data_IF_715211825954
#
_entry.id   IF_715211825954
#
_cell.length_a   1.000
_cell.length_b   1.000
_cell.length_c   1.000
_cell.angle_alpha   90.00
_cell.angle_beta   90.00
_cell.angle_gamma   90.00
#
_symmetry.space_group_name_H-M   'P 1'
#
loop_
_entity.id
_entity.type
_entity.pdbx_description
1 polymer ?
#
# COMPACT_ATOMS: atom_id res chain seq x y z
N UNK A 1 -31.95 -27.42 13.15
CA UNK A 1 -32.22 -25.61 12.96
C UNK A 1 -33.55 -25.15 11.93
N UNK A 2 -34.08 -24.62 12.47
CA UNK A 2 -35.37 -24.18 10.89
C UNK A 2 -34.43 -23.08 9.97
N UNK A 3 -34.76 -23.06 8.60
CA UNK A 3 -35.11 -22.07 7.55
C UNK A 3 -35.19 -20.62 8.17
N UNK A 4 -36.08 -20.42 9.22
CA UNK A 4 -36.06 -19.05 10.01
C UNK A 4 -35.17 -18.80 11.10
N UNK A 5 -34.38 -19.33 11.25
CA UNK A 5 -33.00 -19.28 12.26
C UNK A 5 -32.12 -18.81 11.20
N UNK A 6 -31.60 -19.46 10.22
CA UNK A 6 -30.78 -18.53 8.95
C UNK A 6 -30.49 -17.69 8.59
N UNK A 7 -32.17 -16.73 8.30
CA UNK A 7 -32.71 -16.08 7.95
C UNK A 7 -31.61 -14.81 8.69
N UNK A 8 -32.82 -14.93 10.29
CA UNK A 8 -32.59 -14.11 11.38
C UNK A 8 -30.73 -13.43 11.57
N UNK A 9 -30.40 -14.81 11.73
CA UNK A 9 -28.84 -15.17 11.83
C UNK A 9 -27.89 -14.25 10.71
N UNK A 10 -28.44 -14.53 9.37
CA UNK A 10 -28.12 -13.86 8.02
C UNK A 10 -28.03 -12.45 8.31
N UNK A 11 -29.74 -11.73 8.73
CA UNK A 11 -30.06 -10.39 8.76
C UNK A 11 -29.14 -9.85 9.79
N UNK A 12 -29.12 -10.40 10.81
CA UNK A 12 -28.03 -10.00 11.87
C UNK A 12 -26.83 -9.75 11.40
N UNK A 13 -26.26 -10.62 10.80
CA UNK A 13 -24.41 -10.33 10.55
C UNK A 13 -24.56 -9.43 9.15
N UNK A 14 -25.63 -9.05 8.63
CA UNK A 14 -25.77 -8.23 7.65
C UNK A 14 -25.94 -6.81 8.08
N UNK A 15 -26.51 -6.47 9.27
CA UNK A 15 -26.45 -5.75 9.87
C UNK A 15 -25.46 -5.10 10.61
N UNK A 16 -24.73 -5.50 11.53
CA UNK A 16 -23.67 -5.68 12.21
C UNK A 16 -22.32 -5.47 11.17
N UNK A 17 -21.92 -6.25 10.08
CA UNK A 17 -21.27 -5.65 8.69
C UNK A 17 -21.45 -4.23 8.41
N UNK A 18 -22.98 -3.72 8.24
CA UNK A 18 -23.55 -2.33 7.87
C UNK A 18 -23.16 -1.49 8.96
N UNK A 19 -23.13 -1.57 10.12
CA UNK A 19 -22.97 -0.64 11.61
C UNK A 19 -21.33 -0.31 11.44
N UNK A 20 -20.78 -1.71 11.31
CA UNK A 20 -18.97 -1.48 11.53
C UNK A 20 -18.86 -0.64 10.17
N UNK A 21 -19.11 -1.04 8.62
CA UNK A 21 -18.85 -0.08 7.56
C UNK A 21 -19.31 1.80 8.04
N UNK A 22 -20.35 1.58 8.35
CA UNK A 22 -20.79 2.89 8.58
C UNK A 22 -20.06 3.54 9.29
N UNK A 23 -18.89 2.56 10.87
CA UNK A 23 -18.51 3.48 11.59
C UNK A 23 -16.92 3.47 10.86
N UNK A 24 -16.73 3.26 10.37
CA UNK A 24 -15.52 3.05 9.67
C UNK A 24 -15.18 4.14 8.45
N UNK A 25 -16.92 4.39 7.96
CA UNK A 25 -16.91 5.90 7.20
C UNK A 25 -17.28 6.85 7.74
N UNK A 26 -17.92 7.15 8.95
CA UNK A 26 -18.00 7.78 9.74
C UNK A 26 -16.77 8.26 10.03
N UNK A 27 -15.68 7.44 10.81
CA UNK A 27 -14.89 7.68 10.86
C UNK A 27 -13.98 8.61 10.16
N UNK A 28 -13.90 7.80 9.10
CA UNK A 28 -13.12 8.49 7.84
C UNK A 28 -13.60 9.97 7.23
N UNK A 29 -14.67 10.07 6.90
CA UNK A 29 -15.57 11.07 6.85
C UNK A 29 -15.51 11.89 8.03
N UNK A 30 -15.27 11.67 9.38
CA UNK A 30 -14.86 12.97 10.18
C UNK A 30 -13.45 13.13 10.53
N UNK A 31 -12.50 12.27 10.11
CA UNK A 31 -11.19 12.75 9.95
C UNK A 31 -10.69 13.65 8.07
N UNK A 32 -11.54 13.47 7.44
CA UNK A 32 -11.93 13.87 6.71
C UNK A 32 -12.08 15.59 6.56
N UNK A 33 -13.43 15.04 7.24
CA UNK A 33 -13.93 16.96 7.44
C UNK A 33 -13.20 17.77 8.82
N UNK A 34 -12.54 17.17 9.38
CA UNK A 34 -11.87 17.61 10.61
C UNK A 34 -11.05 18.13 9.49
N UNK A 35 -10.19 17.23 8.62
CA UNK A 35 -9.20 17.81 7.72
C UNK A 35 -9.52 18.98 7.22
N UNK A 36 -10.33 19.19 6.39
CA UNK A 36 -10.79 20.18 5.20
C UNK A 36 -11.50 21.15 6.25
N UNK A 37 -11.90 21.19 7.68
CA UNK A 37 -12.14 21.81 8.84
C UNK A 37 -10.98 22.71 8.84
N UNK A 38 -9.91 22.24 8.99
CA UNK A 38 -8.20 22.39 9.16
C UNK A 38 -7.74 22.96 8.30
N UNK A 39 -8.04 22.19 6.58
CA UNK A 39 -7.65 23.17 5.68
C UNK A 39 -7.98 24.09 5.00
N UNK A 40 -9.38 24.61 5.19
CA UNK A 40 -10.26 25.89 5.45
C UNK A 40 -9.32 27.08 6.11
N UNK A 41 -9.15 26.63 7.73
CA UNK A 41 -7.90 27.76 8.16
C UNK A 41 -6.74 27.79 7.58
N UNK A 42 -6.47 26.82 7.30
CA UNK A 42 -4.76 27.19 6.59
C UNK A 42 -4.77 27.67 5.40
N UNK A 43 -5.79 27.84 4.64
CA UNK A 43 -6.10 28.59 3.55
C UNK A 43 -6.06 30.40 3.05
N UNK A 44 -6.05 30.68 4.98
CA UNK A 44 -6.07 31.72 5.06
C UNK A 44 -4.81 32.65 5.90
N UNK A 45 -3.39 31.19 6.25
CA UNK A 45 -2.55 31.76 6.40
C UNK A 45 -1.78 31.24 5.08
N UNK A 46 -1.32 32.34 4.19
CA UNK A 46 -0.45 32.54 3.14
C UNK A 46 1.19 33.11 4.21
N UNK A 47 1.82 31.91 4.34
CA UNK A 47 2.93 32.29 5.55
C UNK A 47 2.78 30.88 6.76
N UNK A 48 3.23 29.73 6.66
CA UNK A 48 3.30 29.08 7.58
C UNK A 48 4.26 28.30 7.10
N UNK A 49 5.61 28.63 7.18
CA UNK A 49 6.60 27.91 7.83
C UNK A 49 6.79 26.83 8.53
N UNK A 50 6.32 25.75 8.42
CA UNK A 50 6.01 24.37 8.81
C UNK A 50 7.18 24.78 10.16
N UNK A 51 6.83 24.48 11.77
CA UNK A 51 7.99 24.37 12.23
C UNK A 51 9.05 22.76 12.27
N UNK A 52 10.24 22.81 12.17
CA UNK A 52 10.89 21.97 12.07
C UNK A 52 10.38 20.96 13.83
N UNK A 53 10.12 19.90 13.71
CA UNK A 53 10.05 19.31 14.92
C UNK A 53 11.43 17.99 14.85
N UNK A 54 12.31 18.79 15.74
CA UNK A 54 13.10 17.82 16.20
C UNK A 54 13.17 16.72 17.08
N UNK A 55 12.94 15.63 17.09
CA UNK A 55 12.70 14.29 17.64
C UNK A 55 13.68 14.23 18.80
N UNK A 56 12.89 14.77 19.87
CA UNK A 56 13.40 13.84 21.39
C UNK A 56 12.82 13.18 21.68
N UNK A 57 14.27 12.18 21.99
CA UNK A 57 13.47 11.12 22.66
C UNK A 57 12.88 10.86 24.12
N UNK A 58 11.95 10.34 24.65
CA UNK A 58 11.43 10.08 25.83
C UNK A 58 9.77 11.00 26.09
N UNK A 59 9.18 9.77 26.93
CA UNK A 59 8.87 9.22 27.53
C UNK A 59 7.43 7.95 27.16
N UNK A 60 7.62 7.30 27.47
CA UNK A 60 6.81 6.00 27.44
C UNK A 60 5.93 6.21 28.40
N UNK A 61 4.66 6.22 27.95
CA UNK A 61 3.08 5.45 28.52
C UNK A 61 2.39 6.17 28.67
N UNK A 62 1.39 6.11 27.69
CA UNK A 62 -0.24 6.00 27.87
C UNK A 62 -1.10 6.65 26.41
N UNK A 63 -0.31 6.86 25.85
CA UNK A 63 -0.92 7.48 24.28
C UNK A 63 -0.95 6.47 23.20
N UNK A 64 -0.09 5.71 23.13
CA UNK A 64 -0.24 4.80 21.94
C UNK A 64 -1.23 3.93 21.70
N UNK A 65 -1.90 3.50 23.00
CA UNK A 65 -3.14 2.38 23.02
C UNK A 65 -3.93 3.02 21.98
N UNK A 66 -4.51 4.17 21.48
CA UNK A 66 -5.84 3.96 20.66
C UNK A 66 -4.96 4.07 19.04
N UNK A 67 -4.16 4.67 19.28
CA UNK A 67 -2.92 4.48 17.47
C UNK A 67 -3.19 2.61 17.00
N UNK A 68 -2.78 1.81 17.95
CA UNK A 68 -2.37 0.79 18.25
C UNK A 68 -3.81 -0.14 17.73
N UNK A 69 -4.89 0.44 18.39
CA UNK A 69 -6.08 -0.28 17.47
C UNK A 69 -6.27 -0.16 16.59
N UNK A 70 -6.28 1.16 16.00
CA UNK A 70 -6.84 2.09 15.04
C UNK A 70 -5.87 1.38 13.81
N UNK A 71 -4.88 0.91 13.56
CA UNK A 71 -3.43 0.54 13.32
C UNK A 71 -4.11 -1.28 12.30
N UNK A 72 -4.17 -1.64 14.02
CA UNK A 72 -5.00 -3.02 14.12
C UNK A 72 -6.11 -3.42 12.80
N UNK A 73 -7.42 -2.36 13.48
CA UNK A 73 -8.19 -2.61 12.79
C UNK A 73 -8.32 -2.15 11.29
N UNK A 74 -7.10 -1.46 10.88
CA UNK A 74 -6.79 -1.01 8.96
C UNK A 74 -6.35 -2.14 7.96
N UNK A 75 -5.75 -2.77 9.50
CA UNK A 75 -4.62 -4.35 9.19
C UNK A 75 -6.00 -5.63 8.44
N UNK A 76 -6.47 -5.54 9.37
CA UNK A 76 -7.48 -6.99 9.58
C UNK A 76 -8.63 -6.25 8.99
N UNK A 77 -9.10 -5.19 8.01
CA UNK A 77 -9.64 -4.56 7.02
C UNK A 77 -8.86 -4.63 5.64
N UNK A 78 -7.96 -4.77 5.76
CA UNK A 78 -7.37 -4.62 4.77
C UNK A 78 -7.15 -6.43 4.10
N UNK A 79 -6.27 -7.09 5.07
CA UNK A 79 -6.37 -8.32 4.88
C UNK A 79 -7.58 -9.15 4.36
N UNK A 80 -8.69 -9.21 5.46
CA UNK A 80 -10.06 -9.33 5.41
C UNK A 80 -10.60 -9.24 3.53
N UNK A 81 -9.99 -7.97 3.33
CA UNK A 81 -10.35 -7.79 1.77
C UNK A 81 -8.81 -8.52 0.22
N UNK A 82 -8.09 -8.76 0.58
CA UNK A 82 -7.37 -9.88 0.39
C UNK A 82 -7.87 -10.88 0.58
N UNK A 83 -8.18 -11.20 1.41
CA UNK A 83 -8.21 -12.67 1.59
C UNK A 83 -10.02 -13.67 0.70
N UNK A 84 -10.37 -12.30 0.02
CA UNK A 84 -10.95 -12.82 -1.09
C UNK A 84 -10.63 -13.12 -1.94
N UNK A 85 -9.49 -12.92 -2.62
CA UNK A 85 -8.93 -13.06 -3.54
C UNK A 85 -7.50 -14.06 -3.60
N UNK A 86 -7.75 -14.33 -2.13
CA UNK A 86 -5.92 -15.83 -1.67
C UNK A 86 -6.43 -17.05 -2.08
N UNK A 87 -5.71 -18.12 -2.85
CA UNK A 87 -5.92 -19.50 -2.79
C UNK A 87 -5.89 -19.97 -1.29
N UNK A 88 -6.77 -21.06 -0.87
CA UNK A 88 -6.67 -22.07 -0.23
C UNK A 88 -7.32 -20.89 1.37
N UNK A 89 -7.55 -21.60 2.32
CA UNK A 89 -7.55 -20.91 3.87
C UNK A 89 -6.33 -20.71 4.16
N UNK A 90 -6.25 -19.19 4.58
CA UNK A 90 -5.20 -19.04 5.30
C UNK A 90 -4.99 -19.42 7.00
N UNK A 91 -3.86 -19.41 7.87
CA UNK A 91 -4.15 -19.33 8.90
C UNK A 91 -4.57 -18.47 10.16
N UNK A 92 -6.05 -18.23 9.82
CA UNK A 92 -6.85 -17.69 11.04
C UNK A 92 -6.98 -17.81 12.43
N UNK A 93 -6.31 -17.63 13.13
CA UNK A 93 -6.72 -18.14 14.44
C UNK A 93 -7.66 -17.16 15.32
N UNK A 94 -8.91 -17.17 14.46
CA UNK A 94 -9.91 -16.35 15.21
C UNK A 94 -10.19 -14.91 14.28
N UNK A 95 -11.45 -14.61 14.39
CA UNK A 95 -11.60 -13.24 13.79
C UNK A 95 -11.24 -11.93 14.44
N UNK A 96 -10.23 -11.95 15.50
CA UNK A 96 -10.03 -10.73 16.14
C UNK A 96 -7.70 -11.17 16.03
N UNK A 97 -7.40 -12.23 15.64
CA UNK A 97 -5.98 -11.59 15.45
C UNK A 97 -5.18 -11.64 14.29
N UNK A 98 -5.19 -10.77 13.78
CA UNK A 98 -4.41 -10.60 12.35
C UNK A 98 -3.21 -9.79 12.89
N UNK A 99 -2.25 -10.79 12.83
CA UNK A 99 -0.81 -10.21 13.40
C UNK A 99 -0.37 -10.21 11.51
N UNK A 100 1.11 -9.55 11.53
CA UNK A 100 1.51 -8.79 10.89
C UNK A 100 2.26 -10.10 9.77
N UNK A 101 2.54 -11.45 10.88
CA UNK A 101 2.90 -12.64 9.61
C UNK A 101 1.75 -12.80 8.69
N UNK A 102 0.43 -13.08 9.20
CA UNK A 102 -0.60 -13.59 9.19
C UNK A 102 -1.47 -12.41 7.43
N UNK A 103 -1.02 -11.39 7.84
CA UNK A 103 -0.86 -10.30 6.24
C UNK A 103 -0.31 -10.42 5.14
N UNK A 104 1.39 -11.13 5.44
CA UNK A 104 2.07 -11.06 4.56
C UNK A 104 1.36 -12.76 3.94
N UNK A 105 1.33 -13.60 4.81
CA UNK A 105 0.78 -15.14 4.11
C UNK A 105 -0.58 -14.95 3.15
N UNK A 106 -1.46 -13.77 3.37
CA UNK A 106 -2.84 -13.69 2.78
C UNK A 106 -2.06 -13.14 1.42
N UNK A 107 -1.20 -12.02 1.68
CA UNK A 107 -0.07 -11.69 0.52
C UNK A 107 0.43 -12.79 -0.19
N UNK A 108 1.05 -13.88 0.05
CA UNK A 108 1.73 -15.19 -0.39
C UNK A 108 0.51 -15.70 -1.49
N UNK A 109 -0.52 -16.13 -1.19
CA UNK A 109 -1.77 -16.59 -1.35
C UNK A 109 -2.41 -16.25 -2.68
N UNK A 110 -2.03 -14.80 -2.42
CA UNK A 110 -2.89 -14.21 -3.15
C UNK A 110 -1.98 -14.09 -4.62
N UNK A 111 -0.49 -13.90 -4.38
CA UNK A 111 -0.02 -14.33 -5.37
C UNK A 111 0.02 -15.95 -6.23
N UNK A 112 -0.52 -16.59 -5.74
CA UNK A 112 -0.62 -18.20 -6.36
C UNK A 112 -1.10 -18.00 -7.05
N UNK A 113 -0.73 -18.82 -8.76
CA UNK A 113 -1.34 -19.01 -9.73
C UNK A 113 -1.66 -18.19 -10.28
N UNK A 114 -0.95 -16.51 -10.53
CA UNK A 114 -1.07 -15.07 -10.49
C UNK A 114 -0.19 -14.69 -11.72
N UNK A 115 -0.50 -14.48 -12.74
CA UNK A 115 0.73 -13.20 -13.48
C UNK A 115 0.91 -12.12 -12.90
N UNK A 116 2.15 -11.59 -13.14
CA UNK A 116 2.33 -10.56 -12.35
C UNK A 116 1.17 -9.43 -12.54
N UNK A 117 0.56 -8.77 -13.79
CA UNK A 117 -0.66 -7.92 -13.99
C UNK A 117 -1.95 -8.57 -13.01
N UNK A 118 -1.72 -9.68 -12.89
CA UNK A 118 -3.18 -10.17 -12.23
C UNK A 118 -3.30 -10.12 -10.93
N UNK A 119 -1.88 -10.21 -10.54
CA UNK A 119 -1.39 -9.97 -9.09
C UNK A 119 -1.55 -8.21 -8.65
N UNK A 120 -1.04 -7.17 -9.57
CA UNK A 120 -0.98 -5.87 -9.64
C UNK A 120 -2.90 -5.37 -9.54
N UNK A 121 -3.76 -6.09 -10.88
CA UNK A 121 -4.91 -5.44 -10.58
C UNK A 121 -5.99 -5.65 -9.62
N UNK A 122 -5.12 -7.33 -8.67
CA UNK A 122 -6.18 -7.43 -7.43
C UNK A 122 -5.81 -6.42 -6.02
N UNK A 123 -4.45 -5.94 -6.43
CA UNK A 123 -4.16 -5.43 -5.10
C UNK A 123 -4.68 -3.92 -5.12
N UNK A 124 -4.77 -3.58 -6.79
CA UNK A 124 -5.68 -2.35 -7.27
C UNK A 124 -6.82 -2.18 -6.78
N UNK A 125 -7.91 -3.25 -7.32
CA UNK A 125 -9.57 -3.66 -6.66
C UNK A 125 -9.54 -3.85 -5.31
N UNK A 126 -8.42 -3.97 -4.69
CA UNK A 126 -8.46 -4.15 -2.66
C UNK A 126 -8.19 -2.81 -2.57
N UNK A 127 -7.42 -1.61 -3.08
CA UNK A 127 -6.93 -0.58 -2.68
C UNK A 127 -8.87 0.39 -2.99
N UNK A 128 -8.96 0.50 -4.24
CA UNK A 128 -10.05 0.79 -4.50
C UNK A 128 -11.45 0.30 -3.55
N UNK A 129 -11.47 -0.72 -3.08
CA UNK A 129 -12.29 -1.56 -2.06
C UNK A 129 -12.19 -0.71 -1.06
N UNK A 130 -11.31 -0.02 -0.79
CA UNK A 130 -11.33 0.93 0.70
C UNK A 130 -11.42 1.88 0.80
N UNK A 131 -11.61 2.55 -0.12
CA UNK A 131 -12.12 3.69 -0.98
C UNK A 131 -14.02 4.12 -0.89
N UNK A 132 -14.95 4.89 -0.02
CA UNK A 132 -15.99 5.36 -0.07
C UNK A 132 -16.27 5.17 -1.33
N UNK A 133 -17.71 4.67 -2.21
CA UNK A 133 -18.16 5.13 -3.43
C UNK A 133 -17.98 6.14 -4.35
N UNK A 134 -17.66 6.65 -4.95
CA UNK A 134 -17.17 7.72 -5.55
C UNK A 134 -16.16 8.60 -5.38
N UNK A 135 -15.38 7.99 -4.64
CA UNK A 135 -14.10 8.59 -3.62
C UNK A 135 -12.97 9.14 -4.76
N UNK A 136 -12.63 8.42 -5.75
CA UNK A 136 -11.42 8.69 -6.80
C UNK A 136 -12.20 10.06 -7.47
N UNK A 137 -13.23 10.00 -8.38
CA UNK A 137 -13.82 11.33 -8.95
C UNK A 137 -13.63 12.73 -8.07
N UNK A 138 -13.75 12.46 -6.82
CA UNK A 138 -13.87 13.22 -5.83
C UNK A 138 -12.85 13.53 -5.24
N UNK A 139 -11.69 12.93 -5.40
CA UNK A 139 -10.24 13.46 -5.05
C UNK A 139 -9.46 13.92 -6.38
N UNK A 140 -10.01 13.33 -7.20
CA UNK A 140 -8.81 14.17 -8.34
C UNK A 140 -9.50 15.57 -8.41
N UNK A 141 -10.36 15.91 -8.34
CA UNK A 141 -11.16 17.40 -8.38
C UNK A 141 -10.65 18.60 -7.15
N UNK A 142 -10.35 17.85 -6.08
CA UNK A 142 -10.02 18.51 -4.72
C UNK A 142 -8.47 18.56 -4.25
N UNK A 143 -7.68 17.13 -4.86
CA UNK A 143 -6.50 17.43 -4.53
C UNK A 143 -5.66 17.59 -5.90
N UNK A 144 -6.01 19.00 -6.11
CA UNK A 144 -4.99 18.66 -7.44
C UNK A 144 -2.98 18.14 -7.55
N UNK A 145 -2.75 18.13 -8.50
CA UNK A 145 -0.73 17.48 -8.27
C UNK A 145 -0.22 18.73 -8.25
N UNK A 146 -0.34 18.98 -7.19
CA UNK A 146 0.38 20.55 -6.22
C UNK A 146 1.56 20.07 -5.49
N UNK A 147 2.25 21.12 -5.50
CA UNK A 147 3.61 20.64 -4.49
C UNK A 147 2.82 20.69 -3.34
N UNK A 148 2.21 21.27 -2.41
CA UNK A 148 1.23 21.25 -1.16
C UNK A 148 0.48 20.12 -1.28
N UNK A 149 -0.11 19.28 -2.48
CA UNK A 149 -1.28 17.86 -2.02
C UNK A 149 0.27 17.03 -1.85
N UNK A 150 1.00 17.36 -2.52
CA UNK A 150 2.47 16.31 -2.16
C UNK A 150 2.90 15.97 -1.40
N UNK A 151 3.17 17.42 -0.73
CA UNK A 151 3.92 17.89 0.79
C UNK A 151 2.83 17.31 2.14
N UNK A 152 1.49 17.20 1.23
CA UNK A 152 0.69 17.03 2.74
C UNK A 152 0.51 15.55 2.69
N UNK A 153 0.55 15.25 1.40
CA UNK A 153 0.31 13.39 1.80
C UNK A 153 1.74 12.61 1.93
N UNK A 154 2.82 13.37 2.06
CA UNK A 154 4.13 12.91 2.21
C UNK A 154 4.32 13.04 4.14
N UNK A 155 3.65 13.88 4.34
CA UNK A 155 3.23 14.16 5.95
C UNK A 155 2.36 13.46 6.26
N UNK A 156 1.27 13.10 5.84
CA UNK A 156 0.48 12.16 6.11
C UNK A 156 0.83 10.55 6.66
N UNK A 157 1.69 10.15 5.38
CA UNK A 157 2.19 8.70 5.26
C UNK A 157 2.81 7.92 6.20
N UNK A 158 3.62 9.01 7.01
CA UNK A 158 4.81 8.38 8.12
C UNK A 158 3.72 8.06 9.36
N UNK A 159 2.99 8.69 9.65
CA UNK A 159 2.04 8.49 10.94
C UNK A 159 0.99 7.14 10.68
N UNK A 160 0.21 7.75 9.78
CA UNK A 160 -0.48 6.52 8.97
C UNK A 160 -0.33 5.42 8.38
N UNK A 161 0.76 5.16 8.10
CA UNK A 161 1.37 3.81 7.38
C UNK A 161 2.49 3.17 7.93
N UNK A 162 2.58 3.88 9.34
CA UNK A 162 3.47 3.23 9.94
C UNK A 162 3.37 1.81 10.63
N UNK A 163 2.48 1.17 10.52
CA UNK A 163 1.79 -0.15 10.63
C UNK A 163 2.41 -1.31 9.76
N UNK A 164 2.31 -0.36 8.31
CA UNK A 164 2.31 -1.74 7.24
C UNK A 164 3.58 -1.02 7.18
N UNK A 165 4.49 0.35 7.08
CA UNK A 165 5.94 0.14 6.27
C UNK A 165 7.15 -0.13 7.35
N UNK A 166 6.82 0.33 8.33
CA UNK A 166 7.32 0.97 9.31
C UNK A 166 8.19 2.15 9.85
N UNK A 167 8.97 2.23 10.39
CA UNK A 167 9.34 3.46 10.94
C UNK A 167 9.96 4.18 9.85
N UNK A 168 9.37 5.89 9.32
CA UNK A 168 9.71 6.85 8.34
C UNK A 168 10.17 7.47 8.88
N UNK A 169 10.52 8.85 8.15
CA UNK A 169 10.95 9.93 8.24
C UNK A 169 10.11 11.20 6.46
N UNK A 170 9.59 12.01 6.69
CA UNK A 170 9.83 12.98 5.26
C UNK A 170 10.93 13.84 5.18
N UNK A 171 11.34 13.76 4.03
CA UNK A 171 12.40 13.92 3.61
C UNK A 171 12.46 14.86 2.12
N UNK A 172 13.51 16.42 2.03
CA UNK A 172 13.12 16.86 1.17
C UNK A 172 13.77 16.18 -0.07
N UNK A 173 13.07 16.49 -1.13
CA UNK A 173 13.55 16.02 -2.64
C UNK A 173 13.30 16.74 -3.72
N UNK A 174 14.05 16.48 -4.98
CA UNK A 174 14.16 17.78 -6.32
C UNK A 174 13.37 17.12 -7.25
N UNK A 175 12.10 17.91 -7.63
CA UNK A 175 11.19 17.73 -8.56
C UNK A 175 11.17 18.52 -9.57
N UNK A 176 11.74 18.69 -11.15
CA UNK A 176 11.64 19.40 -12.00
C UNK A 176 12.55 20.58 -12.09
N UNK A 177 13.53 20.26 -10.40
CA UNK A 177 14.11 21.70 -10.44
C UNK A 177 13.72 22.61 -9.10
N UNK A 178 12.47 21.76 -8.70
CA UNK A 178 11.58 22.47 -7.04
C UNK A 178 11.95 21.52 -6.40
N UNK A 179 12.58 22.29 -5.16
CA UNK A 179 12.61 21.47 -3.89
C UNK A 179 11.82 21.66 -2.97
N UNK A 180 11.59 20.20 -2.50
CA UNK A 180 10.09 20.09 -1.74
C UNK A 180 9.83 19.04 -1.02
N UNK A 181 9.06 18.61 0.47
CA UNK A 181 9.14 17.89 1.29
C UNK A 181 8.05 16.91 0.96
N UNK A 182 8.57 16.52 -0.04
CA UNK A 182 7.69 15.65 -0.72
C UNK A 182 7.94 14.09 -0.86
N UNK A 183 8.83 14.17 -0.31
CA UNK A 183 9.91 12.57 -0.22
C UNK A 183 9.15 11.88 1.12
N UNK A 184 9.15 10.56 1.22
CA UNK A 184 9.46 9.41 2.79
C UNK A 184 10.21 8.62 2.69
N UNK A 185 11.42 8.76 3.25
CA UNK A 185 12.32 8.02 3.71
C UNK A 185 11.71 6.82 4.76
N UNK A 186 11.43 5.28 4.12
CA UNK A 186 10.93 4.19 5.07
C UNK A 186 12.95 3.57 5.61
N UNK A 187 13.00 3.68 6.48
CA UNK A 187 14.10 3.17 7.42
C UNK A 187 14.30 2.13 7.28
N UNK A 188 13.46 0.86 7.49
CA UNK A 188 13.30 -0.22 7.14
C UNK A 188 12.01 -0.98 6.76
N UNK A 189 10.96 -1.23 5.75
CA UNK A 189 10.24 -1.45 4.95
C UNK A 189 9.95 -2.90 5.70
N UNK A 190 8.82 -3.24 6.63
CA UNK A 190 8.55 -3.99 7.35
C UNK A 190 7.77 -5.24 6.33
N UNK A 191 7.54 -4.81 5.31
CA UNK A 191 6.62 -5.75 4.36
C UNK A 191 7.88 -6.06 3.47
N UNK A 192 8.61 -5.50 2.89
CA UNK A 192 9.60 -5.92 2.28
C UNK A 192 10.34 -7.21 2.63
N UNK A 193 11.15 -6.82 4.71
CA UNK A 193 11.66 -7.49 5.16
C UNK A 193 10.58 -8.70 5.52
N UNK A 194 9.53 -8.87 5.75
CA UNK A 194 8.87 -10.20 6.41
C UNK A 194 8.35 -10.69 4.88
N UNK A 195 8.68 -10.33 3.93
CA UNK A 195 7.71 -10.92 2.25
C UNK A 195 9.60 -11.79 1.91
N UNK A 196 10.47 -11.15 2.68
CA UNK A 196 11.71 -11.65 1.81
C UNK A 196 11.52 -11.52 0.22
N UNK A 197 10.83 -11.13 -0.69
CA UNK A 197 10.63 -11.49 -1.77
C UNK A 197 10.38 -10.07 -2.82
N UNK A 198 11.28 -9.63 -3.78
CA UNK A 198 11.51 -9.17 -4.93
C UNK A 198 9.86 -8.61 -5.90
N UNK A 199 9.43 -9.98 -5.92
CA UNK A 199 8.18 -9.94 -6.87
C UNK A 199 6.95 -9.84 -6.17
N UNK A 200 7.22 -9.90 -4.59
CA UNK A 200 6.15 -9.28 -3.63
C UNK A 200 6.07 -7.48 -3.38
N UNK A 201 7.13 -7.26 -3.09
CA UNK A 201 7.85 -6.07 -3.26
C UNK A 201 7.11 -5.17 -4.41
N UNK A 202 7.13 -6.09 -5.72
CA UNK A 202 7.08 -5.11 -6.81
C UNK A 202 5.44 -4.77 -7.23
N UNK A 203 4.83 -6.39 -7.06
CA UNK A 203 3.51 -6.87 -7.89
C UNK A 203 2.64 -6.60 -6.81
N UNK A 204 2.93 -6.33 -5.19
CA UNK A 204 1.96 -6.78 -4.31
C UNK A 204 2.12 -4.85 -3.72
N UNK A 205 3.29 -4.00 -3.25
CA UNK A 205 3.38 -2.75 -2.98
C UNK A 205 3.45 -1.90 -4.23
N UNK A 206 5.04 -1.79 -4.54
CA UNK A 206 5.26 -0.68 -5.38
C UNK A 206 4.14 -0.47 -6.87
N UNK A 207 4.02 -1.59 -7.74
CA UNK A 207 3.63 -1.13 -8.79
C UNK A 207 1.86 -0.63 -8.76
N UNK A 208 1.16 -1.81 -7.93
CA UNK A 208 -0.49 -1.11 -7.55
C UNK A 208 -0.27 0.21 -6.93
N UNK A 209 0.50 0.57 -5.87
CA UNK A 209 0.48 1.75 -4.94
C UNK A 209 0.64 3.17 -5.98
N UNK A 210 2.11 3.12 -7.05
CA UNK A 210 2.23 3.89 -7.50
C UNK A 210 0.90 4.53 -8.59
N UNK A 211 0.36 2.99 -8.98
CA UNK A 211 -0.53 2.98 -10.52
C UNK A 211 -2.07 3.71 -9.58
N UNK A 212 -2.24 2.94 -8.06
CA UNK A 212 -3.42 3.44 -7.41
C UNK A 212 -3.28 5.45 -7.17
N UNK A 213 -2.10 5.97 -6.76
CA UNK A 213 -1.64 7.37 -6.51
C UNK A 213 -1.71 7.56 -7.66
N UNK A 214 -1.18 7.38 -8.65
CA UNK A 214 -1.17 8.09 -9.77
C UNK A 214 -2.96 8.31 -11.19
N UNK A 215 -2.64 7.12 -11.26
CA UNK A 215 -4.50 6.89 -12.16
C UNK A 215 -5.85 7.21 -11.06
N UNK A 216 -5.52 6.27 -10.01
CA UNK A 216 -6.92 6.81 -9.59
C UNK A 216 -7.05 8.43 -8.52
N UNK A 217 -6.10 8.37 -7.75
CA UNK A 217 -5.91 9.45 -6.74
C UNK A 217 -5.81 10.60 -7.16
N UNK A 218 -4.93 11.01 -8.54
CA UNK A 218 -4.58 11.84 -9.42
C UNK A 218 -3.02 12.54 -8.90
N UNK A 219 -2.20 12.04 -8.04
CA UNK A 219 -0.90 12.60 -7.31
C UNK A 219 0.02 11.53 -7.90
N UNK A 220 0.66 12.13 -8.92
CA UNK A 220 1.87 11.02 -9.16
C UNK A 220 2.75 10.52 -7.90
N UNK A 221 3.34 9.26 -8.00
CA UNK A 221 3.97 9.10 -6.85
C UNK A 221 5.25 7.59 -7.43
N UNK A 222 6.38 7.54 -6.98
CA UNK A 222 7.09 7.02 -7.17
C UNK A 222 7.72 6.56 -6.12
N UNK A 223 7.99 4.84 -5.84
CA UNK A 223 8.35 4.32 -4.72
C UNK A 223 9.51 3.69 -5.06
N UNK A 224 10.90 3.84 -4.13
CA UNK A 224 12.19 3.19 -4.68
C UNK A 224 12.74 2.11 -3.63
N UNK A 225 12.21 1.44 -3.73
CA UNK A 225 12.95 0.27 -2.92
C UNK A 225 14.14 -0.09 -2.66
N UNK A 226 14.65 -0.57 -1.46
CA UNK A 226 16.09 -0.59 -1.48
C UNK A 226 16.72 -1.51 -1.34
N UNK A 227 17.60 -3.55 -1.98
CA UNK A 227 16.67 -4.43 -1.26
C UNK A 227 18.00 -5.03 -1.03
N UNK A 228 18.70 -4.33 -0.62
CA UNK A 228 20.32 -4.41 0.33
C UNK A 228 19.88 -3.69 1.68
N UNK A 229 19.36 -2.94 2.20
CA UNK A 229 18.95 -2.57 3.48
C UNK A 229 17.51 -2.53 3.96
N UNK A 230 16.67 -3.31 2.95
CA UNK A 230 15.35 -3.08 2.94
C UNK A 230 14.76 -1.90 3.34
N UNK A 231 15.31 -0.74 2.81
CA UNK A 231 14.77 0.81 2.67
C UNK A 231 13.81 0.78 1.75
N UNK A 232 12.96 1.77 1.43
CA UNK A 232 11.80 2.45 0.44
C UNK A 232 11.73 3.58 0.61
N UNK A 233 11.85 4.18 -0.30
CA UNK A 233 11.32 5.88 -0.71
C UNK A 233 10.27 5.61 -1.46
N UNK A 234 9.25 6.99 -0.88
CA UNK A 234 8.23 6.99 -1.91
C UNK A 234 7.83 8.73 -1.39
N UNK A 235 7.95 9.32 -2.78
CA UNK A 235 8.13 10.46 -3.56
C UNK A 235 6.75 10.64 -3.93
N UNK A 236 6.24 11.61 -3.38
CA UNK A 236 5.07 12.25 -4.02
C UNK A 236 5.50 13.56 -4.78
N UNK A 237 4.54 13.33 -5.95
CA UNK A 237 4.58 14.53 -7.05
C UNK A 237 5.54 14.17 -8.29
N UNK A 238 6.16 12.96 -8.12
CA UNK A 238 7.33 12.23 -8.89
C UNK A 238 6.30 11.39 -10.09
N UNK A 239 6.43 11.40 -11.14
CA UNK A 239 5.74 10.57 -12.02
C UNK A 239 6.48 9.01 -12.24
N UNK A 240 6.26 8.32 -11.96
CA UNK A 240 6.32 6.85 -11.95
C UNK A 240 7.08 6.45 -13.25
N UNK A 241 8.47 5.96 -13.41
CA UNK A 241 8.97 5.47 -14.72
C UNK A 241 7.81 4.17 -15.23
N UNK A 242 8.19 3.87 -16.77
CA UNK A 242 7.26 2.38 -17.08
C UNK A 242 8.15 1.46 -16.36
N UNK A 243 7.37 0.13 -16.72
CA UNK A 243 8.31 -0.84 -15.62
C UNK A 243 9.75 -1.01 -16.82
N UNK A 244 9.54 -1.14 -17.62
CA UNK A 244 10.43 -1.27 -18.77
C UNK A 244 11.89 -0.80 -18.54
N UNK A 245 11.58 0.25 -17.98
CA UNK A 245 12.48 1.72 -17.75
C UNK A 245 13.02 1.72 -15.85
N UNK A 246 12.21 0.95 -15.27
CA UNK A 246 12.14 1.02 -14.25
C UNK A 246 13.29 0.03 -13.59
N UNK A 247 14.69 0.71 -12.84
CA UNK A 247 15.54 -0.42 -12.38
C UNK A 247 15.40 -1.65 -11.49
N UNK A 248 14.35 -1.39 -10.78
CA UNK A 248 14.04 -2.52 -9.90
C UNK A 248 13.15 -3.47 -10.80
N UNK A 249 12.53 -3.57 -12.04
CA UNK A 249 12.01 -4.60 -13.14
C UNK A 249 13.26 -5.67 -13.22
N UNK A 250 14.69 -4.84 -13.20
CA UNK A 250 15.92 -5.60 -12.83
C UNK A 250 16.56 -6.42 -12.06
N UNK A 251 15.76 -6.22 -11.01
CA UNK A 251 16.07 -6.80 -9.32
C UNK A 251 16.29 -8.50 -9.28
N UNK A 252 17.57 -9.15 -8.91
CA UNK A 252 17.63 -10.85 -9.27
C UNK A 252 16.78 -11.00 -7.83
N UNK A 253 16.40 -12.46 -7.49
CA UNK A 253 15.77 -12.01 -6.17
C UNK A 253 16.83 -12.70 -4.96
N UNK A 254 16.49 -12.90 -3.90
CA UNK A 254 17.19 -12.83 -2.91
C UNK A 254 17.69 -14.24 -3.01
N UNK A 255 18.56 -14.56 -3.42
CA UNK A 255 19.47 -15.89 -3.06
C UNK A 255 19.60 -17.03 -2.26
N UNK A 256 19.59 -16.08 -1.15
CA UNK A 256 19.52 -17.23 0.51
C UNK A 256 18.15 -16.91 0.77
N UNK A 257 17.24 -16.39 0.31
CA UNK A 257 16.42 -16.33 1.20
C UNK A 257 14.82 -17.13 0.72
N UNK A 258 15.00 -17.12 -1.06
CA UNK A 258 14.48 -17.41 -2.09
C UNK A 258 14.42 -18.88 -2.63
N UNK A 259 13.63 -19.46 -2.88
CA UNK A 259 13.71 -20.91 -3.21
C UNK A 259 13.70 -20.83 -4.58
N UNK A 260 13.27 -19.86 -5.16
CA UNK A 260 13.11 -20.02 -6.90
C UNK A 260 13.84 -19.31 -7.24
N UNK A 261 14.96 -18.51 -6.61
CA UNK A 261 16.08 -17.83 -6.86
C UNK A 261 16.74 -18.74 -7.22
N UNK A 262 17.38 -17.95 -8.79
CA UNK A 262 18.40 -18.81 -9.30
C UNK A 262 19.76 -18.05 -9.58
N UNK A 263 21.26 -17.92 -8.98
CA UNK A 263 22.15 -17.52 -8.54
C UNK A 263 22.93 -16.93 -10.32
N UNK A 264 22.47 -17.72 -11.15
CA UNK A 264 22.98 -17.72 -12.53
C UNK A 264 22.15 -16.42 -13.25
N UNK A 265 21.01 -16.18 -12.96
CA UNK A 265 19.76 -15.02 -13.24
C UNK A 265 20.01 -13.80 -12.81
N UNK A 266 19.87 -12.68 -13.59
CA UNK A 266 19.95 -11.18 -12.93
C UNK A 266 18.74 -11.07 -12.60
N UNK A 267 17.89 -11.57 -12.91
CA UNK A 267 16.45 -11.03 -12.68
C UNK A 267 15.80 -12.23 -11.90
N UNK A 268 14.81 -11.47 -11.18
CA UNK A 268 13.76 -12.09 -10.33
C UNK A 268 12.39 -12.89 -11.54
N UNK A 269 12.20 -13.93 -11.60
CA UNK A 269 11.21 -14.74 -12.32
C UNK A 269 9.62 -14.30 -12.03
N UNK A 270 9.75 -13.88 -11.07
CA UNK A 270 8.33 -12.94 -10.83
C UNK A 270 8.13 -11.73 -11.16
N UNK A 271 8.90 -11.31 -11.60
CA UNK A 271 9.27 -9.86 -12.28
C UNK A 271 8.93 -10.17 -13.89
N UNK A 272 9.15 -11.36 -14.76
CA UNK A 272 9.29 -11.30 -15.62
C UNK A 272 7.61 -11.47 -16.32
N UNK A 273 7.36 -11.22 -17.43
CA UNK A 273 6.19 -11.70 -18.25
C UNK A 273 5.76 -12.84 -18.42
N UNK A 274 4.82 -13.65 -18.31
CA UNK A 274 4.23 -14.84 -18.50
C UNK A 274 5.05 -15.31 -19.87
N UNK A 275 5.33 -16.29 -20.41
CA UNK A 275 6.20 -16.93 -21.59
C UNK A 275 4.93 -16.97 -22.00
N UNK A 276 4.14 -15.58 -23.47
CA UNK A 276 3.48 -16.06 -24.18
C UNK A 276 4.29 -17.04 -25.21
N UNK A 277 3.81 -18.18 -25.20
CA UNK A 277 4.51 -18.85 -26.41
C UNK A 277 4.83 -18.53 -27.28
N UNK A 278 6.19 -18.05 -27.23
CA UNK A 278 6.68 -17.31 -28.80
C UNK A 278 6.54 -18.43 -29.86
N UNK A 279 5.54 -18.67 -30.38
CA UNK A 279 5.54 -18.89 -32.15
C UNK A 279 7.09 -19.13 -32.31
N UNK A 280 7.24 -19.92 -32.58
CA UNK A 280 8.79 -20.24 -33.09
C UNK A 280 8.78 -19.97 -34.19
N UNK A 281 8.81 -18.98 -34.69
CA UNK A 281 9.44 -18.69 -36.12
C UNK A 281 10.35 -19.45 -36.53
N UNK A 282 10.25 -20.44 -37.66
CA UNK A 282 11.14 -20.44 -38.72
C UNK A 282 12.73 -21.12 -38.04
N UNK A 283 13.45 -22.61 -37.80
CA UNK A 283 14.06 -22.91 -38.65
C UNK A 283 13.69 -24.98 -38.56
N UNK A 284 13.88 -24.59 -39.86
CA UNK A 284 14.03 -26.35 -40.48
C UNK A 284 15.31 -26.13 -40.99
N UNK A 285 15.80 -27.83 -40.06
CA UNK A 285 17.18 -27.86 -40.81
C UNK A 285 16.94 -29.88 -39.88
N UNK A 286 16.68 -31.06 -40.70
CA UNK A 286 16.74 -31.98 -40.90
C UNK A 286 16.00 -32.95 -40.18
#
# INVERSE_FOLDING_TARGET
MGKETKVVLILYLANGYATELTFLQQNMKGFYESLDGRISALENLKEVQAPLVEATEEEEGSSERPAIFVQAAFMALFARKMEKFASGKGRVNGWWNYDYESFVDVSKRVMQGRSRRQQQEVVREVLMSMLPPGAPAQFRKLFPPTKWAAEFNAALTVPFFHWLVGPSEVIEVEINGEKQRSGVHIKKCRYLENSGCVGMCMNMCKIPTQDFFTNEFGLPLTMIPNFEDMSCEMVYGQVPPLFEEDPVSKQPCYTDLCSIANPSSSVCPKLQAPYVLQVSDGCSVF
#
